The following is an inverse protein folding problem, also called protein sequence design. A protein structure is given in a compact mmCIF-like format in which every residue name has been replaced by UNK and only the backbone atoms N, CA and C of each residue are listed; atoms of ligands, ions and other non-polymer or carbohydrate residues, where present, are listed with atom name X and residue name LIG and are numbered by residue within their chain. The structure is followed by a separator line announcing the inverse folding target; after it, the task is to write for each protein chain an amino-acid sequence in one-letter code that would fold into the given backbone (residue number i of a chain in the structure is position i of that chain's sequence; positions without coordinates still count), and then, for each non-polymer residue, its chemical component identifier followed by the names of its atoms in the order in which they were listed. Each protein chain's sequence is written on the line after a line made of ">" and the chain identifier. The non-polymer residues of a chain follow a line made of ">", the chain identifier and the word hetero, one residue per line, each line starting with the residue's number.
data_IF_571312061826
#
_entry.id   IF_571312061826
#
_cell.length_a   1.000
_cell.length_b   1.000
_cell.length_c   1.000
_cell.angle_alpha   90.00
_cell.angle_beta   90.00
_cell.angle_gamma   90.00
#
_symmetry.space_group_name_H-M   'P 1'
#
loop_
_entity.id
_entity.type
_entity.pdbx_description
1 polymer ?
#
# COMPACT_ATOMS: atom_id res chain seq x y z
N UNK A 1 43.24 61.51 -7.85
CA UNK A 1 42.94 60.58 -6.88
C UNK A 1 41.25 60.74 -6.71
N UNK A 2 40.63 59.27 -5.92
CA UNK A 2 39.47 58.86 -5.74
C UNK A 2 38.31 60.03 -5.36
N UNK A 3 37.21 59.68 -5.71
CA UNK A 3 35.84 60.30 -5.22
C UNK A 3 35.22 59.04 -4.28
N UNK A 4 34.03 59.74 -3.71
CA UNK A 4 33.07 58.74 -2.82
C UNK A 4 31.99 59.89 -2.04
N UNK A 5 30.89 59.73 -2.99
CA UNK A 5 30.04 59.13 -2.64
C UNK A 5 29.34 59.10 -0.99
N UNK A 6 27.85 59.74 -1.23
CA UNK A 6 26.66 59.30 -0.54
C UNK A 6 26.06 59.62 -1.61
N UNK A 7 25.01 58.38 -1.93
CA UNK A 7 24.19 57.59 -3.01
C UNK A 7 23.02 57.33 -1.98
N UNK A 8 21.62 57.90 -2.22
CA UNK A 8 20.61 58.12 -1.90
C UNK A 8 19.98 56.95 -2.79
N UNK A 9 19.51 55.46 -2.16
CA UNK A 9 18.47 54.07 -2.58
C UNK A 9 17.25 54.45 -2.00
N UNK A 10 16.35 54.24 -2.78
CA UNK A 10 14.79 53.59 -2.83
C UNK A 10 15.26 52.17 -2.44
N UNK A 11 14.24 51.70 -2.05
CA UNK A 11 14.54 50.03 -2.07
C UNK A 11 12.50 49.80 -1.23
N UNK A 12 11.92 49.06 -2.01
CA UNK A 12 10.54 48.81 -2.16
C UNK A 12 10.04 47.75 -1.24
N UNK A 13 8.74 47.00 -1.13
CA UNK A 13 8.54 46.39 0.32
C UNK A 13 8.73 44.68 -0.08
N UNK A 14 10.09 44.57 0.56
CA UNK A 14 10.21 43.22 0.54
C UNK A 14 11.05 43.35 2.10
N UNK A 15 10.54 43.14 3.02
CA UNK A 15 10.87 42.66 4.48
C UNK A 15 9.88 41.86 5.45
N UNK A 16 8.39 41.24 5.25
CA UNK A 16 7.42 41.12 5.52
C UNK A 16 6.78 40.32 5.18
N UNK A 17 7.57 38.71 4.72
CA UNK A 17 7.14 37.86 3.78
C UNK A 17 7.65 36.48 4.20
N UNK A 18 8.55 36.55 5.46
CA UNK A 18 9.62 35.14 5.89
C UNK A 18 9.34 34.61 7.41
N UNK A 19 7.95 34.44 7.20
CA UNK A 19 8.28 32.72 8.37
C UNK A 19 6.74 32.49 8.57
N UNK A 20 6.14 31.42 7.51
CA UNK A 20 5.08 30.75 8.01
C UNK A 20 4.78 29.68 6.24
N UNK A 21 6.28 28.57 6.05
CA UNK A 21 5.65 28.28 5.06
C UNK A 21 5.32 26.72 6.06
N UNK A 22 4.30 26.08 6.27
CA UNK A 22 3.65 25.31 6.33
C UNK A 22 3.98 24.36 5.13
N UNK A 23 4.88 23.73 5.02
CA UNK A 23 4.69 22.56 4.31
C UNK A 23 3.76 21.71 4.16
N UNK A 24 2.71 21.85 3.20
CA UNK A 24 1.18 21.80 3.50
C UNK A 24 1.72 20.19 2.54
N UNK A 25 1.96 19.02 3.33
CA UNK A 25 2.16 17.59 3.19
C UNK A 25 1.13 17.42 1.77
N UNK A 26 1.54 16.71 0.97
CA UNK A 26 0.52 16.75 -0.44
C UNK A 26 0.57 15.22 -0.73
N UNK A 27 -0.05 14.32 -0.27
CA UNK A 27 -0.30 12.92 -1.06
C UNK A 27 0.08 12.56 -2.13
N UNK A 28 -1.01 13.29 -3.21
CA UNK A 28 -1.19 13.43 -4.41
C UNK A 28 -0.90 14.64 -4.90
N UNK A 29 -0.29 15.34 -5.68
CA UNK A 29 0.27 16.61 -6.52
C UNK A 29 -0.58 16.90 -7.53
N UNK A 30 -1.64 15.55 -8.06
CA UNK A 30 -2.01 15.32 -9.57
C UNK A 30 -3.52 15.51 -9.11
N UNK A 31 -4.39 15.20 -8.08
CA UNK A 31 -5.31 14.98 -8.28
C UNK A 31 -6.30 16.37 -6.73
N UNK A 32 -6.84 16.95 -7.68
CA UNK A 32 -8.02 18.15 -7.16
C UNK A 32 -8.69 17.37 -5.65
N UNK A 33 -8.28 18.39 -4.50
CA UNK A 33 -8.86 17.57 -3.15
C UNK A 33 -10.53 18.05 -3.84
N UNK A 34 -11.42 18.36 -4.07
CA UNK A 34 -12.81 17.83 -4.63
C UNK A 34 -13.07 16.62 -5.42
N UNK A 35 -11.73 16.29 -5.82
CA UNK A 35 -12.49 14.67 -6.98
C UNK A 35 -11.95 13.50 -5.81
N UNK A 36 -11.32 14.07 -4.66
CA UNK A 36 -11.24 12.69 -3.10
C UNK A 36 -12.23 12.45 -2.90
N UNK A 37 -12.54 11.59 -1.98
CA UNK A 37 -13.34 11.51 -1.19
C UNK A 37 -13.23 11.69 0.05
N UNK A 38 -14.57 12.30 1.12
CA UNK A 38 -13.95 12.75 2.13
C UNK A 38 -14.32 12.09 3.05
N UNK A 39 -13.72 11.96 4.12
CA UNK A 39 -14.12 11.54 5.54
C UNK A 39 -15.19 10.46 5.62
N UNK A 40 -16.16 11.23 5.57
CA UNK A 40 -18.07 10.73 5.85
C UNK A 40 -18.24 9.24 4.81
N UNK A 41 -17.64 9.86 3.47
CA UNK A 41 -17.33 8.91 2.35
C UNK A 41 -16.52 7.72 2.51
N UNK A 42 -15.63 7.58 2.99
CA UNK A 42 -14.67 6.88 3.50
C UNK A 42 -15.47 5.54 4.80
N UNK A 43 -15.89 6.33 5.77
CA UNK A 43 -16.68 5.77 6.97
C UNK A 43 -17.84 4.91 6.14
N UNK A 44 -18.93 5.38 5.29
CA UNK A 44 -19.88 4.85 4.75
C UNK A 44 -19.04 3.63 3.83
N UNK A 45 -17.97 3.93 2.95
CA UNK A 45 -17.68 2.83 1.97
C UNK A 45 -17.21 1.41 3.40
N UNK A 46 -16.32 1.73 4.01
CA UNK A 46 -16.11 1.18 5.23
C UNK A 46 -16.76 0.36 5.68
N UNK A 47 -18.17 0.87 5.77
CA UNK A 47 -19.45 0.21 6.42
C UNK A 47 -20.20 -0.59 5.69
N UNK A 48 -20.17 -0.35 4.52
CA UNK A 48 -20.75 -0.78 3.84
C UNK A 48 -19.93 -2.35 3.10
N UNK A 49 -18.35 -2.48 2.83
CA UNK A 49 -17.56 -3.29 2.27
C UNK A 49 -17.63 -4.16 3.99
N UNK A 50 -17.60 -4.28 4.70
CA UNK A 50 -17.50 -4.36 6.60
C UNK A 50 -19.00 -5.25 6.27
N UNK A 51 -20.03 -5.14 5.72
CA UNK A 51 -20.83 -5.42 6.38
C UNK A 51 -21.40 -6.33 5.22
N UNK A 52 -20.94 -6.16 3.72
CA UNK A 52 -21.23 -7.11 2.75
C UNK A 52 -20.06 -8.07 3.64
N UNK A 53 -18.82 -8.17 3.83
CA UNK A 53 -18.01 -9.30 4.40
C UNK A 53 -18.24 -9.87 5.38
N UNK A 54 -19.36 -9.37 6.65
CA UNK A 54 -20.19 -9.96 7.63
C UNK A 54 -20.86 -10.88 7.18
N UNK A 55 -21.72 -10.65 6.32
CA UNK A 55 -22.84 -11.01 5.78
C UNK A 55 -22.20 -12.41 5.35
N UNK A 56 -21.51 -12.15 4.29
CA UNK A 56 -21.05 -13.78 3.81
C UNK A 56 -20.35 -14.42 4.36
N UNK A 57 -19.60 -13.69 5.33
CA UNK A 57 -18.80 -14.75 6.56
C UNK A 57 -20.24 -15.02 7.27
N UNK A 58 -21.16 -14.74 7.80
CA UNK A 58 -22.40 -15.23 8.72
C UNK A 58 -23.24 -16.56 7.77
N UNK A 59 -23.38 -16.24 5.93
CA UNK A 59 -23.70 -17.26 5.12
C UNK A 59 -22.91 -18.31 5.01
N UNK A 60 -21.65 -18.11 5.38
CA UNK A 60 -21.02 -19.22 5.34
C UNK A 60 -20.69 -20.13 6.15
N UNK A 61 -21.73 -19.52 7.42
CA UNK A 61 -21.53 -20.09 8.77
C UNK A 61 -20.82 -19.65 10.00
N UNK A 62 -19.64 -18.54 9.40
CA UNK A 62 -18.85 -18.27 10.58
C UNK A 62 -19.70 -17.41 11.51
N UNK A 63 -19.29 -17.63 13.13
CA UNK A 63 -19.88 -16.87 14.21
C UNK A 63 -19.24 -17.44 15.82
N UNK A 64 -19.35 -16.60 16.61
CA UNK A 64 -19.16 -16.67 17.55
C UNK A 64 -18.43 -15.55 18.21
N UNK A 65 -17.65 -16.15 19.14
CA UNK A 65 -16.74 -14.86 20.18
C UNK A 65 -15.02 -14.95 19.16
N UNK A 66 -14.75 -15.89 18.80
CA UNK A 66 -13.58 -16.01 17.96
C UNK A 66 -13.71 -15.08 16.49
N UNK A 67 -15.10 -15.31 16.20
CA UNK A 67 -15.39 -14.79 14.90
C UNK A 67 -15.14 -13.05 15.31
N UNK A 68 -15.87 -13.00 15.75
CA UNK A 68 -16.31 -11.52 16.48
C UNK A 68 -15.01 -10.95 16.43
N UNK A 69 -14.11 -11.70 17.64
CA UNK A 69 -12.47 -10.79 17.71
C UNK A 69 -11.85 -10.37 16.23
N UNK A 70 -12.24 -11.59 15.34
CA UNK A 70 -11.07 -11.73 14.20
C UNK A 70 -11.61 -10.78 13.43
N UNK A 71 -13.41 -10.13 13.28
CA UNK A 71 -13.44 -9.41 12.86
C UNK A 71 -13.32 -7.80 12.94
N UNK A 72 -13.74 -7.92 14.58
CA UNK A 72 -13.19 -6.36 15.43
C UNK A 72 -12.00 -5.71 14.84
N UNK A 73 -10.81 -6.73 14.61
CA UNK A 73 -9.64 -6.74 14.10
C UNK A 73 -9.62 -6.85 12.33
N UNK A 74 -9.53 -7.01 11.86
CA UNK A 74 -10.26 -6.55 10.73
C UNK A 74 -11.00 -5.51 10.16
N UNK A 75 -12.18 -5.23 10.77
CA UNK A 75 -12.74 -3.90 10.44
C UNK A 75 -12.17 -2.92 10.79
N UNK A 76 -11.39 -2.71 12.05
CA UNK A 76 -10.19 -2.13 12.49
C UNK A 76 -8.66 -1.47 11.70
N UNK A 77 -8.21 -2.65 11.41
CA UNK A 77 -7.08 -2.43 10.27
C UNK A 77 -7.60 -1.82 8.88
N UNK A 78 -8.63 -2.34 8.35
CA UNK A 78 -9.46 -1.81 7.75
C UNK A 78 -9.77 -0.64 7.60
N UNK A 79 -10.88 -0.36 8.83
CA UNK A 79 -10.80 1.45 8.88
C UNK A 79 -9.68 2.17 8.60
N UNK A 80 -8.49 2.02 9.37
CA UNK A 80 -7.35 3.11 9.33
C UNK A 80 -7.08 2.77 7.83
N UNK A 81 -6.82 1.61 7.53
CA UNK A 81 -6.67 1.81 5.88
C UNK A 81 -7.27 2.85 5.12
N UNK A 82 -8.75 2.61 5.51
CA UNK A 82 -9.73 3.78 4.34
C UNK A 82 -9.45 5.22 5.10
N UNK A 83 -9.41 4.98 6.27
CA UNK A 83 -9.28 6.59 6.76
C UNK A 83 -8.36 7.33 6.41
N UNK A 84 -7.37 6.78 6.38
CA UNK A 84 -6.09 7.41 5.81
C UNK A 84 -5.61 7.89 4.52
N UNK A 85 -6.42 7.62 3.46
CA UNK A 85 -6.84 7.63 2.20
C UNK A 85 -8.45 8.70 2.09
N UNK A 86 -8.60 9.33 3.17
CA UNK A 86 -9.41 9.95 3.08
C UNK A 86 -8.72 11.31 3.26
N UNK A 87 -9.40 12.04 2.33
CA UNK A 87 -9.13 13.62 1.58
C UNK A 87 -8.62 14.61 3.24
N UNK A 88 -7.60 15.08 2.89
CA UNK A 88 -7.53 16.19 4.42
C UNK A 88 -6.72 15.08 5.43
N UNK A 89 -7.00 13.56 5.47
CA UNK A 89 -6.06 12.79 6.39
C UNK A 89 -4.57 13.22 6.57
N UNK A 90 -3.73 13.83 5.53
CA UNK A 90 -2.48 13.89 6.09
C UNK A 90 -2.44 15.01 6.49
N UNK A 91 -3.22 16.44 5.99
CA UNK A 91 -3.31 17.80 6.91
C UNK A 91 -3.55 17.56 8.70
N UNK A 92 -5.09 16.62 8.52
CA UNK A 92 -5.64 16.61 9.70
C UNK A 92 -4.54 16.17 11.11
N UNK A 93 -4.08 14.91 10.37
CA UNK A 93 -3.24 13.64 11.04
C UNK A 93 -2.20 14.49 10.99
N UNK A 94 -1.09 15.15 10.30
CA UNK A 94 -0.01 15.88 10.91
C UNK A 94 -0.31 17.19 11.19
N UNK A 95 -1.08 17.83 10.99
CA UNK A 95 -1.44 19.17 12.51
C UNK A 95 -1.78 18.61 13.62
N UNK A 96 -2.92 17.58 13.77
CA UNK A 96 -3.58 17.12 15.15
C UNK A 96 -2.29 16.17 15.95
N UNK A 97 -1.18 15.67 15.21
CA UNK A 97 -0.81 14.74 15.94
C UNK A 97 0.83 14.72 15.71
N UNK A 98 1.83 14.65 17.08
CA UNK A 98 3.38 14.94 16.93
C UNK A 98 3.53 13.75 16.37
N UNK A 99 5.47 13.49 16.45
CA UNK A 99 6.08 12.13 16.16
C UNK A 99 5.25 11.17 17.56
N UNK A 100 4.64 11.37 18.58
CA UNK A 100 4.17 10.09 19.36
C UNK A 100 2.94 9.73 18.49
N UNK A 101 2.39 10.21 17.98
CA UNK A 101 1.24 9.90 16.99
C UNK A 101 1.39 8.35 16.29
N UNK A 102 2.66 8.05 15.77
CA UNK A 102 2.92 7.32 15.11
C UNK A 102 3.34 5.43 16.03
N UNK A 103 3.95 6.23 17.08
CA UNK A 103 3.68 5.27 18.47
C UNK A 103 2.06 4.65 19.14
N UNK A 104 1.60 5.75 19.48
CA UNK A 104 0.08 5.52 19.32
C UNK A 104 -0.84 4.87 18.50
N UNK A 105 -0.63 5.08 17.53
CA UNK A 105 -0.88 4.09 16.07
C UNK A 105 -0.44 2.93 16.52
N UNK A 106 0.88 2.43 16.31
CA UNK A 106 1.88 1.47 16.79
C UNK A 106 0.60 0.93 17.99
N UNK A 107 0.65 1.23 19.04
CA UNK A 107 -0.35 0.81 20.20
C UNK A 107 -1.79 0.30 19.89
N UNK A 108 -2.07 1.03 19.26
CA UNK A 108 -3.91 0.50 18.92
C UNK A 108 -3.25 -0.53 18.13
N UNK A 109 -2.41 -0.96 17.13
CA UNK A 109 -2.69 -1.78 16.33
C UNK A 109 -1.74 -2.89 17.08
N UNK A 110 -1.52 -2.95 17.93
CA UNK A 110 -0.41 -4.35 19.02
C UNK A 110 -1.66 -4.47 19.66
N UNK A 111 -2.82 -3.63 20.10
CA UNK A 111 -4.17 -3.71 21.39
C UNK A 111 -5.29 -4.54 20.56
N UNK A 112 -5.46 -4.08 18.85
CA UNK A 112 -6.07 -4.81 18.15
C UNK A 112 -5.65 -6.43 17.49
N UNK A 113 -4.51 -6.47 17.69
CA UNK A 113 -4.09 -8.08 17.63
C UNK A 113 -4.19 -8.41 18.89
N UNK A 114 -3.89 -7.82 19.97
CA UNK A 114 -4.63 -8.61 21.43
C UNK A 114 -5.60 -8.97 21.62
N UNK A 115 -6.58 -8.47 20.88
CA UNK A 115 -8.29 -8.49 20.96
C UNK A 115 -8.26 -9.82 20.38
N UNK A 116 -7.83 -9.94 18.95
CA UNK A 116 -7.72 -10.97 17.44
C UNK A 116 -6.99 -12.32 18.50
N UNK A 117 -5.82 -11.96 19.62
CA UNK A 117 -5.38 -13.32 20.07
C UNK A 117 -5.72 -13.70 21.21
N UNK A 118 -6.52 -13.21 21.83
CA UNK A 118 -6.78 -13.35 23.27
C UNK A 118 -8.68 -13.90 22.53
N UNK A 119 -9.29 -13.35 21.41
CA UNK A 119 -10.66 -13.24 21.80
C UNK A 119 -10.90 -14.73 20.48
N UNK A 120 -9.59 -15.43 20.09
CA UNK A 120 -9.31 -16.31 19.22
C UNK A 120 -9.07 -17.35 20.01
N UNK A 121 -8.82 -16.95 21.48
CA UNK A 121 -7.61 -18.03 22.50
C UNK A 121 -6.36 -18.66 21.59
N UNK A 122 -5.91 -17.67 20.84
CA UNK A 122 -4.43 -18.31 20.14
C UNK A 122 -3.50 -17.08 21.05
N UNK A 123 -3.55 -16.75 21.65
CA UNK A 123 -2.59 -15.78 22.31
C UNK A 123 -1.07 -16.99 22.56
N UNK A 124 0.06 -16.31 22.62
CA UNK A 124 1.29 -16.31 23.08
C UNK A 124 1.88 -15.76 23.12
N UNK A 125 3.06 -15.50 23.94
CA UNK A 125 4.07 -14.23 24.17
C UNK A 125 5.04 -14.07 23.10
N UNK A 126 4.78 -15.27 22.24
CA UNK A 126 6.22 -15.35 21.29
C UNK A 126 4.69 -14.59 19.85
N UNK A 127 3.59 -14.84 19.85
CA UNK A 127 2.99 -14.49 18.69
C UNK A 127 3.21 -13.03 19.12
N UNK A 128 2.58 -12.44 20.28
CA UNK A 128 2.36 -11.00 20.54
C UNK A 128 3.72 -10.15 20.80
N UNK A 129 4.85 -11.26 21.02
CA UNK A 129 5.96 -10.49 20.68
C UNK A 129 6.92 -10.11 19.38
N UNK A 130 6.37 -11.39 18.59
CA UNK A 130 6.50 -10.73 16.98
C UNK A 130 5.90 -9.71 16.03
N UNK A 131 4.02 -10.26 16.91
CA UNK A 131 3.56 -8.28 16.44
C UNK A 131 3.93 -7.16 17.08
N UNK A 132 4.40 -7.12 18.14
CA UNK A 132 4.77 -6.16 19.04
C UNK A 132 6.49 -5.38 18.23
N UNK A 133 6.98 -6.72 17.35
CA UNK A 133 8.57 -6.43 16.74
C UNK A 133 7.83 -5.71 15.40
N UNK A 134 6.98 -6.43 14.86
CA UNK A 134 6.56 -6.15 13.29
C UNK A 134 6.25 -4.42 13.56
N UNK A 135 5.78 -4.11 14.50
CA UNK A 135 5.02 -2.79 14.54
C UNK A 135 5.93 -1.62 14.92
N UNK A 136 6.29 -1.83 16.15
CA UNK A 136 7.23 -1.14 16.48
C UNK A 136 8.74 -0.95 15.87
N UNK A 137 9.58 -2.04 15.64
CA UNK A 137 10.87 -1.64 15.08
C UNK A 137 10.88 -0.81 13.84
N UNK A 138 9.88 -0.96 12.94
CA UNK A 138 9.44 0.03 11.72
C UNK A 138 9.57 1.17 11.82
N UNK A 139 8.71 1.16 13.10
CA UNK A 139 8.20 2.95 13.91
C UNK A 139 9.53 3.81 14.13
N UNK A 140 10.53 2.80 15.40
CA UNK A 140 11.97 3.17 15.78
C UNK A 140 12.60 3.63 14.59
N UNK A 141 12.72 2.45 14.07
CA UNK A 141 13.46 2.88 12.41
C UNK A 141 13.31 4.04 11.57
N UNK A 142 11.67 4.21 11.27
CA UNK A 142 11.16 5.64 10.96
C UNK A 142 11.59 6.69 11.83
N UNK A 143 11.13 6.73 13.24
CA UNK A 143 11.29 7.52 14.26
C UNK A 143 13.05 8.21 14.25
N UNK A 144 14.24 7.21 13.96
CA UNK A 144 15.38 7.93 13.73
C UNK A 144 15.78 8.57 12.72
N UNK A 145 15.22 8.32 11.29
CA UNK A 145 15.17 8.83 10.40
C UNK A 145 14.34 10.08 9.98
N UNK A 146 13.48 10.57 11.38
CA UNK A 146 12.59 11.82 11.22
C UNK A 146 13.24 12.73 10.36
N UNK A 147 14.34 13.20 10.89
CA UNK A 147 15.09 14.74 9.83
C UNK A 147 15.65 14.59 8.57
N UNK A 148 15.79 12.82 8.26
CA UNK A 148 16.34 12.88 6.87
C UNK A 148 15.56 13.18 5.81
N UNK A 149 16.21 13.10 4.62
CA UNK A 149 15.73 13.73 3.18
C UNK A 149 15.68 12.00 3.04
N UNK A 150 13.99 11.97 2.01
CA UNK A 150 13.32 10.55 1.69
C UNK A 150 14.07 9.95 0.68
N UNK A 151 14.73 8.81 1.31
CA UNK A 151 15.31 7.75 0.12
C UNK A 151 16.45 7.44 1.14
N UNK A 152 16.76 7.63 2.69
CA UNK A 152 17.43 6.81 3.30
C UNK A 152 17.75 5.56 3.34
N UNK A 153 18.59 5.07 3.98
CA UNK A 153 18.93 3.17 4.13
C UNK A 153 17.63 3.10 4.71
N UNK A 154 17.36 4.00 6.18
CA UNK A 154 16.32 3.74 7.12
C UNK A 154 14.72 3.14 6.27
N UNK A 155 14.31 4.03 5.41
CA UNK A 155 13.58 3.72 4.50
C UNK A 155 13.55 2.35 3.70
N UNK A 156 14.40 2.39 2.79
CA UNK A 156 14.51 0.77 2.48
C UNK A 156 14.49 -0.76 3.10
N UNK A 157 15.39 -0.46 4.94
CA UNK A 157 15.09 -1.31 5.49
C UNK A 157 13.50 -1.79 6.15
N UNK A 158 13.01 -0.47 6.00
CA UNK A 158 11.88 -0.85 6.87
C UNK A 158 10.77 -1.41 5.32
N UNK A 159 10.92 -1.00 4.17
CA UNK A 159 10.21 -1.74 3.04
C UNK A 159 10.42 -3.50 3.11
N UNK A 160 11.65 -3.29 2.88
CA UNK A 160 12.43 -4.87 3.33
C UNK A 160 11.77 -5.50 4.24
N UNK A 161 11.64 -5.17 5.54
CA UNK A 161 11.52 -5.65 6.67
C UNK A 161 9.47 -6.04 6.44
N UNK A 162 8.86 -4.94 6.00
CA UNK A 162 7.54 -5.35 5.25
C UNK A 162 7.55 -6.35 4.84
N UNK A 163 7.92 -6.08 3.79
CA UNK A 163 8.26 -7.21 2.71
C UNK A 163 7.92 -8.50 2.67
N UNK A 164 9.07 -9.14 3.81
CA UNK A 164 9.94 -10.09 4.29
C UNK A 164 8.56 -10.63 4.99
N UNK A 165 7.71 -9.61 5.94
CA UNK A 165 6.97 -9.99 6.74
C UNK A 165 5.81 -10.67 6.00
N UNK A 166 5.32 -10.12 4.64
CA UNK A 166 3.83 -9.98 4.15
C UNK A 166 4.64 -11.31 3.30
N UNK A 167 5.46 -11.63 2.42
CA UNK A 167 6.05 -12.48 1.51
C UNK A 167 7.42 -12.75 1.87
N UNK A 168 7.23 -14.07 3.34
CA UNK A 168 8.84 -14.36 3.37
C UNK A 168 9.29 -14.74 2.17
N UNK A 169 11.19 -15.16 2.28
CA UNK A 169 11.66 -15.73 1.48
C UNK A 169 11.33 -16.75 0.99
N UNK A 170 11.54 -17.50 0.43
CA UNK A 170 11.23 -19.05 -0.36
C UNK A 170 11.16 -19.93 0.94
N UNK A 171 9.76 -20.57 1.09
CA UNK A 171 9.65 -21.51 2.43
C UNK A 171 10.86 -22.45 2.67
N UNK A 172 12.17 -21.92 3.03
CA UNK A 172 13.09 -22.76 3.35
C UNK A 172 12.92 -23.99 4.53
N UNK A 173 11.78 -23.63 5.38
CA UNK A 173 11.72 -24.18 6.76
C UNK A 173 10.20 -24.29 6.35
N UNK A 174 9.37 -24.52 5.85
CA UNK A 174 7.79 -24.91 5.84
C UNK A 174 7.19 -23.58 6.55
N UNK A 175 8.23 -22.48 7.09
CA UNK A 175 7.12 -21.54 7.64
C UNK A 175 6.70 -20.41 7.04
N UNK A 176 4.99 -20.03 8.00
CA UNK A 176 4.66 -18.84 7.10
C UNK A 176 4.56 -18.04 8.47
N UNK A 177 5.22 -17.11 8.39
CA UNK A 177 4.78 -16.40 9.70
C UNK A 177 3.74 -15.82 9.67
N UNK A 178 2.75 -15.32 8.66
CA UNK A 178 1.84 -15.30 8.48
C UNK A 178 0.35 -16.12 9.14
N UNK A 179 0.60 -17.39 8.36
CA UNK A 179 -0.06 -18.02 9.31
C UNK A 179 0.26 -18.72 10.79
N UNK A 180 0.86 -18.15 10.78
CA UNK A 180 1.77 -18.03 12.43
C UNK A 180 0.95 -17.26 13.21
N UNK A 181 0.62 -16.04 13.02
CA UNK A 181 0.50 -15.01 13.62
C UNK A 181 -1.20 -15.01 13.35
N UNK A 182 -1.58 -15.35 12.77
CA UNK A 182 -3.05 -15.75 12.11
C UNK A 182 -3.55 -16.75 12.00
N UNK A 183 -3.40 -17.60 13.21
CA UNK A 183 -4.35 -18.92 12.61
C UNK A 183 -6.04 -19.58 13.02
N UNK A 184 -6.22 -18.44 12.95
CA UNK A 184 -7.95 -18.72 13.02
C UNK A 184 -8.56 -17.68 11.96
N UNK A 185 -9.52 -18.17 10.89
CA UNK A 185 -10.05 -19.53 10.88
C UNK A 185 -9.13 -20.49 10.48
N UNK A 186 -8.47 -21.23 10.33
CA UNK A 186 -7.24 -22.09 9.87
C UNK A 186 -6.57 -21.52 9.06
N UNK A 187 -5.84 -20.43 9.48
CA UNK A 187 -4.91 -19.36 8.33
C UNK A 187 -5.82 -18.74 6.91
N UNK A 188 -7.26 -19.06 7.21
CA UNK A 188 -8.02 -18.34 5.97
C UNK A 188 -7.65 -16.90 5.67
N UNK A 189 -7.41 -16.36 6.36
CA UNK A 189 -7.32 -14.74 6.93
C UNK A 189 -5.85 -13.80 6.56
N UNK A 190 -4.98 -15.44 7.34
CA UNK A 190 -3.44 -15.11 7.36
C UNK A 190 -2.71 -13.91 6.62
N UNK A 191 -2.92 -13.99 5.33
CA UNK A 191 -2.26 -13.26 4.24
C UNK A 191 -2.65 -11.52 4.46
N UNK A 192 -4.69 -11.25 3.81
CA UNK A 192 -5.30 -10.45 4.06
C UNK A 192 -4.94 -9.66 5.94
N UNK A 193 -4.44 -10.35 6.22
CA UNK A 193 -4.66 -9.33 8.30
C UNK A 193 -3.04 -9.36 8.53
N UNK A 194 -2.00 -10.04 7.61
CA UNK A 194 -0.82 -9.52 8.02
C UNK A 194 -0.31 -8.15 6.94
N UNK A 195 -1.09 -8.25 6.04
CA UNK A 195 -0.80 -6.75 4.89
C UNK A 195 -1.77 -5.75 5.53
N UNK A 196 -2.63 -6.02 6.06
CA UNK A 196 -3.81 -4.89 6.79
C UNK A 196 -2.93 -4.34 7.61
N UNK A 197 -2.34 -5.56 8.99
CA UNK A 197 -1.34 -4.51 9.68
C UNK A 197 -0.02 -4.03 9.27
N UNK A 198 0.44 -4.74 7.96
CA UNK A 198 1.86 -3.80 7.87
C UNK A 198 1.23 -2.68 6.51
N UNK A 199 0.51 -2.75 6.23
CA UNK A 199 -0.15 -1.58 5.61
C UNK A 199 -0.24 -0.24 6.28
N UNK A 200 -0.96 -0.26 7.51
CA UNK A 200 -0.80 0.37 8.72
C UNK A 200 0.20 0.49 9.51
N UNK A 201 1.56 0.26 9.68
CA UNK A 201 2.53 -0.09 10.40
C UNK A 201 3.31 0.97 9.47
N UNK A 202 3.44 1.00 7.97
CA UNK A 202 3.76 1.41 6.89
C UNK A 202 3.10 3.23 6.35
N UNK A 203 1.73 3.25 6.97
CA UNK A 203 1.36 4.51 6.90
C UNK A 203 1.73 5.20 8.66
N UNK A 204 1.68 4.34 9.17
CA UNK A 204 2.60 4.75 10.93
C UNK A 204 4.27 5.11 10.32
N UNK A 205 4.75 4.73 9.22
CA UNK A 205 5.70 4.77 9.59
C UNK A 205 6.37 6.02 8.57
N UNK A 206 5.69 5.78 7.29
CA UNK A 206 6.12 6.52 6.38
C UNK A 206 4.55 7.77 6.11
N UNK A 207 4.01 7.99 6.76
CA UNK A 207 3.16 9.13 6.68
C UNK A 207 3.13 9.85 8.20
N UNK A 208 3.05 8.93 9.21
CA UNK A 208 3.14 10.07 10.22
C UNK A 208 4.53 10.54 10.48
N UNK A 209 5.47 9.99 10.48
CA UNK A 209 6.73 9.81 11.33
C UNK A 209 7.79 10.83 10.39
N UNK A 210 7.51 9.94 9.30
CA UNK A 210 8.39 10.56 7.66
C UNK A 210 7.90 11.00 6.93
N UNK A 211 6.70 11.24 7.02
CA UNK A 211 6.32 12.69 6.15
C UNK A 211 6.40 12.40 4.85
N UNK A 212 5.90 11.42 4.17
CA UNK A 212 7.16 11.41 2.72
C UNK A 212 6.03 12.03 1.78
N UNK A 213 6.09 12.74 1.15
CA UNK A 213 5.01 13.40 0.15
C UNK A 213 5.16 12.69 -0.92
N UNK A 214 3.74 12.70 -1.68
CA UNK A 214 4.18 12.41 -2.79
C UNK A 214 3.64 10.75 -3.45
N UNK A 215 3.44 9.98 -2.02
CA UNK A 215 2.93 8.86 -2.36
C UNK A 215 1.56 8.30 -3.00
N UNK A 216 1.02 9.06 -3.33
CA UNK A 216 -0.64 9.08 -4.05
C UNK A 216 -1.40 8.28 -3.10
N UNK A 217 -1.29 8.54 -1.86
CA UNK A 217 -2.26 7.59 -0.76
C UNK A 217 -3.74 8.27 -0.37
N UNK A 218 -4.52 7.98 -1.86
CA UNK A 218 -5.55 9.10 -1.52
C UNK A 218 -6.82 7.93 -2.50
N UNK A 219 -8.15 7.82 -2.30
CA UNK A 219 -8.82 7.15 -3.20
C UNK A 219 -9.58 8.63 -3.92
N UNK A 220 -9.58 8.72 -5.36
CA UNK A 220 -10.58 9.53 -5.66
C UNK A 220 -10.70 9.22 -7.29
N UNK A 221 -11.20 10.30 -8.14
CA UNK A 221 -11.01 10.10 -9.67
C UNK A 221 -10.59 11.45 -10.82
N UNK A 222 -9.69 11.13 -10.78
CA UNK A 222 -8.70 12.73 -11.53
C UNK A 222 -9.50 12.50 -12.88
N UNK A 223 -9.26 13.58 -13.61
CA UNK A 223 -9.75 13.96 -14.95
C UNK A 223 -9.50 13.04 -16.60
N UNK A 224 -8.44 12.44 -16.11
CA UNK A 224 -7.57 11.97 -17.26
C UNK A 224 -7.20 10.57 -16.95
N UNK A 225 -7.62 10.41 -15.58
CA UNK A 225 -7.42 8.77 -14.91
C UNK A 225 -8.03 7.37 -16.47
N UNK A 226 -9.28 7.66 -16.33
CA UNK A 226 -9.78 6.54 -17.38
C UNK A 226 -9.08 6.02 -18.41
N UNK A 227 -8.24 6.89 -19.28
CA UNK A 227 -7.09 7.68 -19.95
C UNK A 227 -6.76 6.43 -19.95
N UNK A 228 -5.51 6.78 -18.69
CA UNK A 228 -4.60 5.83 -18.51
C UNK A 228 -4.41 4.90 -17.60
N UNK A 229 -5.74 4.75 -16.92
CA UNK A 229 -6.04 3.01 -16.86
C UNK A 229 -6.40 2.32 -17.98
N UNK A 230 -6.85 2.65 -18.60
CA UNK A 230 -7.47 2.17 -19.85
C UNK A 230 -6.10 1.31 -20.48
N UNK A 231 -5.11 2.86 -21.18
CA UNK A 231 -4.70 2.33 -22.16
C UNK A 231 -3.31 1.50 -21.35
N UNK A 232 -2.70 1.82 -19.72
CA UNK A 232 -2.19 0.53 -19.19
C UNK A 232 -2.58 -0.71 -19.77
N UNK A 233 -3.78 -0.62 -18.85
CA UNK A 233 -4.18 -2.27 -19.15
C UNK A 233 -4.01 -2.70 -20.42
N UNK A 234 -4.24 -1.88 -21.73
CA UNK A 234 -4.77 -3.08 -22.67
C UNK A 234 -3.48 -2.78 -23.60
N UNK A 235 -2.52 -1.99 -23.13
CA UNK A 235 -0.89 -1.99 -23.69
C UNK A 235 -0.34 -2.90 -23.13
N UNK A 236 -0.46 -3.01 -21.59
CA UNK A 236 -0.01 -4.72 -20.83
C UNK A 236 -0.59 -5.93 -21.23
N UNK A 237 -1.99 -5.93 -21.40
CA UNK A 237 -2.49 -7.11 -22.27
C UNK A 237 -1.85 -7.26 -23.35
N UNK A 238 -1.52 -6.58 -24.39
CA UNK A 238 -1.12 -6.67 -25.70
C UNK A 238 -0.21 -7.22 -25.53
N UNK A 239 1.22 -7.24 -24.57
CA UNK A 239 2.11 -7.98 -24.56
C UNK A 239 1.90 -8.89 -23.91
N UNK A 240 1.53 -9.19 -22.75
CA UNK A 240 1.62 -9.74 -21.65
C UNK A 240 1.01 -11.08 -21.82
N UNK A 241 -0.37 -11.13 -23.02
CA UNK A 241 -1.60 -12.39 -23.56
C UNK A 241 0.03 -12.86 -24.49
N UNK A 242 0.21 -12.50 -24.98
CA UNK A 242 1.07 -13.23 -26.60
C UNK A 242 2.33 -13.79 -25.58
N UNK A 243 3.15 -13.03 -24.87
CA UNK A 243 4.35 -13.13 -24.08
C UNK A 243 3.86 -14.71 -22.98
N UNK A 244 3.29 -14.30 -22.14
CA UNK A 244 2.59 -15.27 -21.53
C UNK A 244 2.29 -16.65 -21.84
N UNK A 245 1.38 -16.39 -22.59
CA UNK A 245 1.25 -17.88 -23.44
C UNK A 245 2.26 -18.43 -24.21
N UNK A 246 3.02 -17.56 -25.05
CA UNK A 246 4.36 -17.98 -25.66
C UNK A 246 5.60 -18.79 -24.52
N UNK A 247 5.25 -18.27 -23.51
CA UNK A 247 6.06 -18.67 -22.74
C UNK A 247 5.29 -20.30 -21.65
N UNK A 248 4.50 -20.78 -21.86
CA UNK A 248 3.78 -21.33 -21.31
C UNK A 248 3.11 -20.83 -20.01
N UNK A 249 3.37 -19.84 -19.63
CA UNK A 249 3.00 -19.08 -18.17
C UNK A 249 1.41 -19.24 -18.14
N UNK A 250 0.64 -18.57 -18.88
CA UNK A 250 -1.21 -18.71 -19.33
C UNK A 250 -1.49 -19.67 -20.35
N UNK A 251 -3.05 -20.25 -19.90
CA UNK A 251 -3.67 -21.23 -21.14
C UNK A 251 -4.56 -20.32 -20.54
N UNK A 252 -5.63 -19.87 -21.78
CA UNK A 252 -6.93 -19.67 -21.89
C UNK A 252 -8.01 -20.59 -21.03
N UNK A 253 -8.61 -20.47 -20.55
CA UNK A 253 -9.58 -21.31 -19.48
C UNK A 253 -10.13 -20.71 -18.76
N UNK A 254 -11.51 -20.07 -19.07
CA UNK A 254 -12.67 -19.35 -18.55
C UNK A 254 -13.00 -19.66 -17.32
N UNK A 255 -13.27 -19.05 -16.42
CA UNK A 255 -13.93 -19.92 -15.29
C UNK A 255 -15.51 -19.38 -15.09
N UNK A 256 -16.49 -19.50 -15.80
CA UNK A 256 -17.30 -19.27 -16.09
C UNK A 256 -18.59 -19.74 -14.97
N UNK A 257 -18.24 -20.46 -13.69
CA UNK A 257 -18.54 -20.89 -12.72
C UNK A 257 -18.55 -19.90 -11.65
N UNK A 258 -17.59 -19.26 -11.29
CA UNK A 258 -16.71 -18.25 -10.29
C UNK A 258 -17.81 -16.60 -11.14
N UNK A 259 -18.36 -16.70 -12.07
CA UNK A 259 -18.81 -15.30 -12.25
C UNK A 259 -19.31 -14.91 -11.16
N UNK A 260 -20.34 -15.29 -10.85
CA UNK A 260 -21.57 -14.71 -9.41
C UNK A 260 -20.42 -14.15 -8.43
N UNK A 261 -19.22 -14.65 -8.11
CA UNK A 261 -18.87 -14.36 -6.77
C UNK A 261 -17.45 -13.09 -7.81
N UNK A 262 -16.92 -13.14 -9.21
CA UNK A 262 -16.17 -12.57 -9.80
C UNK A 262 -15.88 -10.68 -8.92
N UNK A 263 -17.00 -9.98 -8.51
CA UNK A 263 -17.16 -8.72 -8.07
C UNK A 263 -16.59 -8.89 -6.87
N UNK A 264 -17.12 -9.79 -5.84
CA UNK A 264 -16.04 -9.80 -4.65
C UNK A 264 -14.48 -10.42 -4.80
N UNK A 265 -14.37 -11.02 -5.57
CA UNK A 265 -13.29 -11.64 -5.84
C UNK A 265 -12.27 -10.09 -6.40
N UNK A 266 -13.21 -9.80 -7.35
CA UNK A 266 -12.17 -8.46 -7.65
C UNK A 266 -12.11 -7.41 -7.14
N UNK A 267 -13.13 -7.15 -5.79
CA UNK A 267 -13.04 -6.02 -4.71
C UNK A 267 -11.88 -6.64 -3.57
N UNK A 268 -11.76 -8.07 -3.43
CA UNK A 268 -10.85 -8.39 -2.64
C UNK A 268 -9.22 -8.31 -3.06
N UNK A 269 -9.10 -8.51 -4.43
CA UNK A 269 -7.98 -8.26 -4.99
C UNK A 269 -7.78 -6.60 -5.10
N UNK A 270 -8.68 -6.21 -5.26
CA UNK A 270 -7.95 -4.30 -5.06
C UNK A 270 -7.46 -4.00 -3.89
N UNK A 271 -8.34 -4.22 -3.03
CA UNK A 271 -8.32 -3.68 -1.56
C UNK A 271 -6.98 -4.58 -0.69
N UNK A 272 -7.32 -5.75 -0.84
CA UNK A 272 -5.91 -6.74 0.10
C UNK A 272 -5.17 -7.33 -0.91
N UNK A 273 -4.75 -6.93 -2.17
CA UNK A 273 -3.84 -7.41 -2.83
C UNK A 273 -3.29 -6.45 -3.71
N UNK A 274 -3.48 -5.39 -4.99
CA UNK A 274 -3.52 -4.72 -5.54
C UNK A 274 -3.41 -3.31 -4.62
N UNK A 275 -3.80 -2.79 -4.33
CA UNK A 275 -3.56 -1.77 -3.25
C UNK A 275 -2.48 -1.17 -2.17
N UNK A 276 -2.56 -2.57 -1.47
CA UNK A 276 -1.42 -2.65 -0.66
C UNK A 276 0.04 -2.71 -1.40
N UNK A 277 0.13 -3.69 -2.68
CA UNK A 277 1.48 -3.88 -3.45
C UNK A 277 1.72 -2.19 -3.96
N UNK A 278 0.78 -1.51 -4.55
CA UNK A 278 0.57 -0.60 -5.48
C UNK A 278 1.16 0.54 -4.13
N UNK A 279 0.56 0.73 -2.82
CA UNK A 279 1.22 1.70 -2.31
C UNK A 279 2.85 0.86 -1.83
N UNK A 280 2.90 0.03 -1.31
CA UNK A 280 4.68 -0.58 -1.57
C UNK A 280 5.24 -0.45 -2.28
N UNK A 281 5.04 -0.48 -3.34
CA UNK A 281 5.86 -0.09 -4.17
C UNK A 281 6.41 0.89 -5.50
N UNK A 282 5.00 1.71 -5.59
CA UNK A 282 5.17 3.23 -6.08
C UNK A 282 4.96 4.01 -5.03
N UNK A 283 4.16 4.03 -4.25
CA UNK A 283 4.00 5.30 -3.84
C UNK A 283 5.23 5.38 -2.39
N UNK A 284 5.88 3.77 -2.04
CA UNK A 284 7.14 4.12 -1.01
C UNK A 284 8.07 3.62 -2.18
N UNK A 285 8.91 2.70 -2.68
CA UNK A 285 9.66 2.24 -3.27
C UNK A 285 10.41 3.15 -4.32
N UNK A 286 9.36 3.05 -5.58
CA UNK A 286 9.50 3.96 -6.52
C UNK A 286 9.79 5.38 -6.23
N UNK A 287 8.96 6.11 -5.48
CA UNK A 287 8.93 7.53 -4.48
C UNK A 287 10.50 7.82 -4.14
N UNK A 288 10.96 6.74 -3.48
CA UNK A 288 11.88 6.59 -2.79
C UNK A 288 13.56 6.68 -3.16
N UNK A 289 13.21 5.64 -4.30
CA UNK A 289 14.04 5.32 -5.31
C UNK A 289 14.43 6.32 -6.59
N UNK A 290 13.47 6.91 -6.67
CA UNK A 290 13.34 8.21 -7.37
C UNK A 290 14.56 9.82 -6.56
N UNK A 291 13.62 9.67 -5.31
CA UNK A 291 14.94 10.42 -4.25
C UNK A 291 16.22 10.14 -4.04
N UNK A 292 16.65 8.94 -3.99
CA UNK A 292 17.57 8.48 -3.90
C UNK A 292 18.79 8.78 -4.98
N UNK A 293 18.10 7.98 -6.18
CA UNK A 293 18.64 8.56 -7.49
C UNK A 293 19.24 9.27 -7.67
N UNK A 294 18.09 10.69 -7.40
CA UNK A 294 18.16 11.64 -7.97
C UNK A 294 17.31 11.95 -9.36
N UNK A 295 16.54 10.41 -9.84
CA UNK A 295 16.24 10.21 -11.02
C UNK A 295 14.74 9.00 -11.29
N UNK A 296 13.68 10.04 -11.85
CA UNK A 296 11.84 9.60 -11.90
C UNK A 296 12.28 8.26 -12.67
N UNK A 297 13.48 7.86 -13.60
CA UNK A 297 13.55 7.29 -14.52
C UNK A 297 14.29 5.79 -13.67
N UNK A 298 15.49 6.12 -13.31
CA UNK A 298 15.84 5.17 -12.44
C UNK A 298 15.33 4.38 -11.62
N UNK A 299 14.22 5.47 -10.68
CA UNK A 299 13.71 4.53 -9.75
C UNK A 299 12.24 4.08 -9.91
N UNK A 300 11.92 4.07 -10.91
CA UNK A 300 10.28 3.73 -12.12
C UNK A 300 11.15 2.55 -12.83
N UNK A 301 12.35 2.03 -13.49
CA UNK A 301 12.52 0.95 -13.48
C UNK A 301 13.13 0.02 -12.76
N UNK A 302 13.57 0.46 -11.68
CA UNK A 302 14.12 -0.43 -10.27
C UNK A 302 13.09 -0.90 -9.63
N UNK A 303 12.10 -0.01 -9.49
CA UNK A 303 10.72 -0.76 -8.59
C UNK A 303 9.95 -1.60 -9.09
N UNK A 304 10.08 -1.47 -10.63
CA UNK A 304 9.46 -2.17 -11.54
C UNK A 304 9.98 -3.71 -11.53
N UNK A 305 11.50 -3.78 -12.03
CA UNK A 305 12.29 -4.39 -11.43
C UNK A 305 12.32 -5.16 -10.40
N UNK A 306 12.49 -4.81 -9.21
CA UNK A 306 12.11 -5.34 -7.59
C UNK A 306 10.45 -6.18 -7.64
N UNK A 307 9.59 -5.48 -8.26
CA UNK A 307 8.24 -5.70 -7.92
C UNK A 307 7.90 -7.28 -9.20
N UNK A 308 8.70 -7.59 -10.29
CA UNK A 308 8.94 -8.82 -10.74
C UNK A 308 9.57 -9.51 -10.17
N UNK A 309 10.96 -9.23 -9.33
CA UNK A 309 11.52 -10.39 -8.01
C UNK A 309 10.39 -10.66 -6.99
N UNK A 310 9.52 -9.69 -6.43
CA UNK A 310 9.05 -10.42 -5.32
C UNK A 310 8.00 -11.35 -5.67
N UNK A 311 7.59 -11.65 -6.98
CA UNK A 311 6.74 -12.60 -7.32
C UNK A 311 7.61 -14.25 -7.88
N UNK A 312 8.88 -13.91 -7.63
CA UNK A 312 10.21 -15.17 -8.08
C UNK A 312 9.51 -16.32 -7.09
N UNK A 313 9.27 -16.46 -5.99
CA UNK A 313 8.49 -17.41 -5.24
C UNK A 313 6.74 -17.72 -5.10
N UNK A 314 6.57 -17.09 -6.25
CA UNK A 314 4.60 -17.40 -6.21
C UNK A 314 4.78 -18.92 -7.69
N UNK A 315 3.62 -19.53 -7.25
CA UNK A 315 3.37 -20.85 -8.25
C UNK A 315 5.04 -21.62 -8.00
N UNK A 316 5.81 -21.71 -7.60
CA UNK A 316 7.11 -22.71 -7.66
C UNK A 316 8.01 -21.49 -7.68
N UNK A 317 9.52 -22.43 -6.88
CA UNK A 317 10.41 -21.23 -6.39
C UNK A 317 11.47 -21.90 -7.52
N UNK A 318 12.72 -21.20 -8.15
CA UNK A 318 12.50 -20.24 -8.54
C UNK A 318 11.01 -19.67 -10.32
N UNK A 319 10.59 -19.17 -10.06
CA UNK A 319 9.29 -19.00 -11.27
C UNK A 319 9.97 -17.69 -11.96
N UNK A 320 10.96 -17.29 -13.34
CA UNK A 320 11.29 -16.66 -13.89
C UNK A 320 10.52 -16.13 -14.83
N UNK A 321 9.59 -16.94 -15.28
CA UNK A 321 8.33 -16.58 -16.17
C UNK A 321 7.63 -15.37 -15.46
N UNK A 322 7.02 -15.62 -13.91
CA UNK A 322 6.49 -15.29 -13.66
C UNK A 322 7.28 -13.47 -13.67
N UNK A 323 8.52 -13.07 -12.79
CA UNK A 323 9.69 -12.47 -12.74
C UNK A 323 9.16 -11.77 -14.55
N UNK A 324 9.44 -12.09 -14.95
CA UNK A 324 9.49 -11.10 -16.66
C UNK A 324 7.88 -10.10 -16.50
N UNK A 325 6.93 -11.11 -16.61
CA UNK A 325 5.25 -10.74 -16.74
C UNK A 325 5.12 -9.73 -15.42
N UNK A 326 5.90 -10.23 -14.30
CA UNK A 326 5.19 -9.17 -13.30
C UNK A 326 6.23 -7.96 -13.52
N UNK A 327 7.42 -7.78 -14.01
CA UNK A 327 8.31 -6.50 -14.49
C UNK A 327 7.63 -5.87 -15.20
N UNK A 328 6.76 -6.47 -16.43
CA UNK A 328 6.28 -5.76 -17.43
C UNK A 328 4.99 -5.25 -16.91
N UNK A 329 4.50 -5.98 -16.04
CA UNK A 329 3.33 -5.34 -15.43
C UNK A 329 3.50 -4.17 -14.38
N UNK A 330 4.41 -4.39 -13.51
CA UNK A 330 5.41 -3.23 -12.81
C UNK A 330 5.66 -1.82 -13.54
N UNK A 331 5.91 -1.61 -14.66
CA UNK A 331 6.37 -0.56 -15.32
C UNK A 331 5.10 0.15 -15.61
N UNK A 332 4.06 -0.86 -16.35
CA UNK A 332 2.54 -0.13 -16.58
C UNK A 332 2.10 0.12 -15.02
N UNK A 333 1.72 -0.13 -14.23
CA UNK A 333 1.37 0.19 -13.14
C UNK A 333 2.15 1.42 -12.45
N UNK A 334 3.83 1.21 -12.39
CA UNK A 334 4.36 2.85 -11.87
C UNK A 334 4.15 3.74 -13.18
N UNK A 335 3.95 3.35 -14.55
CA UNK A 335 3.35 4.89 -15.43
C UNK A 335 2.44 5.19 -15.02
N UNK A 336 1.61 4.29 -15.11
CA UNK A 336 -0.17 4.89 -13.86
C UNK A 336 0.25 5.73 -12.98
N UNK A 337 0.92 5.13 -12.26
CA UNK A 337 1.33 6.19 -10.81
C UNK A 337 1.53 7.54 -11.01
N UNK A 338 3.06 7.40 -11.91
CA UNK A 338 3.62 8.62 -12.54
C UNK A 338 2.72 10.00 -13.60
N UNK A 339 1.46 9.61 -13.95
CA UNK A 339 0.27 9.85 -14.79
C UNK A 339 -0.15 10.49 -13.86
N UNK A 340 -0.84 9.90 -12.95
CA UNK A 340 -2.06 10.12 -11.93
C UNK A 340 -1.87 10.96 -10.61
N UNK A 341 -0.36 10.77 -10.02
CA UNK A 341 -0.35 10.90 -9.21
C UNK A 341 -1.02 9.75 -7.70
N UNK A 342 -1.93 8.91 -8.10
CA UNK A 342 -2.19 8.22 -7.20
C UNK A 342 -1.88 6.65 -7.49
N UNK A 343 -2.10 6.08 -6.34
CA UNK A 343 -1.62 4.59 -6.36
C UNK A 343 -2.62 4.15 -5.99
N UNK A 344 -4.01 4.59 -6.32
CA UNK A 344 -5.50 4.25 -6.41
C UNK A 344 -5.78 3.72 -7.57
N UNK A 345 -5.52 4.63 -8.80
CA UNK A 345 -5.40 4.22 -9.81
C UNK A 345 -4.13 3.41 -10.58
N UNK A 346 -3.05 3.40 -10.09
CA UNK A 346 -2.07 2.32 -10.00
C UNK A 346 -3.07 0.72 -10.20
N UNK A 347 -3.62 0.75 -8.57
CA UNK A 347 -4.26 -0.84 -8.19
C UNK A 347 -5.59 -1.12 -9.06
N UNK A 348 -6.11 -0.36 -9.32
CA UNK A 348 -6.91 -0.18 -10.44
C UNK A 348 -6.41 -1.02 -11.72
N UNK A 349 -5.77 -0.95 -11.90
CA UNK A 349 -4.95 -1.37 -13.22
C UNK A 349 -4.56 -2.31 -12.59
N UNK A 350 -4.17 -3.04 -12.02
CA UNK A 350 -3.33 -3.93 -11.15
C UNK A 350 -4.08 -5.23 -10.81
N UNK A 351 -5.31 -4.69 -10.08
CA UNK A 351 -6.56 -5.29 -9.81
C UNK A 351 -7.35 -5.89 -10.87
N UNK A 352 -7.45 -4.96 -12.42
CA UNK A 352 -8.32 -5.62 -13.22
C UNK A 352 -7.29 -6.58 -14.08
N UNK A 353 -6.08 -6.09 -14.29
CA UNK A 353 -5.03 -7.13 -14.51
C UNK A 353 -4.98 -8.48 -13.38
N UNK A 354 -5.28 -8.60 -12.36
CA UNK A 354 -4.71 -9.89 -11.70
C UNK A 354 -6.49 -10.47 -11.60
N UNK A 355 -7.84 -9.72 -11.76
CA UNK A 355 -9.00 -10.24 -12.00
C UNK A 355 -9.28 -11.05 -13.28
N UNK A 356 -8.68 -10.56 -14.53
CA UNK A 356 -8.87 -10.89 -15.79
C UNK A 356 -7.79 -12.07 -15.82
N UNK A 357 -7.02 -11.76 -15.42
CA UNK A 357 -5.73 -13.05 -14.99
C UNK A 357 -6.80 -14.55 -15.07
N UNK A 358 -7.19 -13.91 -13.22
CA UNK A 358 -7.84 -14.93 -12.96
C UNK A 358 -8.82 -15.88 -12.71
N UNK A 359 -9.99 -15.23 -13.66
CA UNK A 359 -11.11 -15.46 -14.55
C UNK A 359 -10.98 -15.80 -15.52
N UNK A 360 -10.20 -15.49 -16.58
CA UNK A 360 -9.76 -15.88 -18.22
C UNK A 360 -8.73 -16.97 -18.34
N UNK A 361 -7.70 -17.00 -17.00
CA UNK A 361 -6.67 -18.02 -17.74
C UNK A 361 -6.31 -18.79 -16.55
N UNK A 362 -5.72 -20.08 -17.00
CA UNK A 362 -5.06 -20.60 -15.90
C UNK A 362 -3.85 -20.59 -15.92
N UNK A 363 -2.75 -21.02 -14.72
CA UNK A 363 -1.36 -20.93 -14.87
C UNK A 363 -1.37 -22.22 -14.84
N UNK A 364 0.17 -22.26 -16.02
CA UNK A 364 0.44 -23.75 -15.87
C UNK A 364 1.80 -24.12 -15.45
#
# INVERSE_FOLDING_TARGET
>A
MYASRVILVSGGPCCIAKLVCSVILRYNFCLPVTRQLGLFSMLGLWALLTLIGVLYAVWLGYGGHAFAATLTAFAFLFLLMLLFAARGAETSLAARFSAGSGYLLGAALLLVYLIYALGTNSFSFGRAATAASLIFIPLAIAASAERKPAGAWQDFVIIVGIWVAVKPLPQLWGFSMSHWLWPFPGGQLAYPLTVLLCVNVALGAFVLLRRTDGIGYSIGWGRNWSFFIVASFLAFACIAIPLGTGMHFIQWEPRWREWESLPLTALAILFFTAWPEEFLFRGLLQNLLSRASKSEIAGWWTASVLFGFSHITNLGFPNWRYVALATIAGIFYGWTWRRTGSIFASAIVHGAVDTTWHFLFRTQ
#
